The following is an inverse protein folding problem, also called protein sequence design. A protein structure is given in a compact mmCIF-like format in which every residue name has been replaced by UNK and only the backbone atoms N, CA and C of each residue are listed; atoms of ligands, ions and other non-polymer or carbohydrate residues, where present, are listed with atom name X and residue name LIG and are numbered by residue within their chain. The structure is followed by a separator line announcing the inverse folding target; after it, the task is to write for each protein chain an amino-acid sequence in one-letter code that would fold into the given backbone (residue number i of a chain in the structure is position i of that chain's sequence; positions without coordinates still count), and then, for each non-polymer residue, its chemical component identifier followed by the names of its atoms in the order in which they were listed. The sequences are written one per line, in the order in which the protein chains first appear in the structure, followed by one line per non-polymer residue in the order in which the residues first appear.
data_IF_264483197777
#
_entry.id   IF_264483197777
#
_cell.length_a   1.000
_cell.length_b   1.000
_cell.length_c   1.000
_cell.angle_alpha   90.00
_cell.angle_beta   90.00
_cell.angle_gamma   90.00
#
_symmetry.space_group_name_H-M   'P 1'
#
loop_
_entity.id
_entity.type
_entity.pdbx_description
1 polymer ?
#
# COMPACT_ATOMS: atom_id res chain seq x y z
N UNK A 1 9.29 6.94 6.27
CA UNK A 1 8.00 6.54 6.60
C UNK A 1 7.76 5.49 7.22
N UNK A 2 6.61 5.02 7.22
CA UNK A 2 6.30 4.05 8.92
C UNK A 2 6.46 2.57 7.71
N UNK A 3 7.11 1.71 8.03
CA UNK A 3 7.96 0.44 7.51
C UNK A 3 5.97 -0.53 7.14
N UNK A 4 6.32 -1.15 6.53
CA UNK A 4 5.26 -2.23 6.13
C UNK A 4 5.10 -3.53 7.06
N UNK A 5 4.06 -3.62 8.32
CA UNK A 5 4.04 -5.26 8.45
C UNK A 5 4.22 -6.11 8.15
N UNK A 6 4.86 -6.98 8.72
CA UNK A 6 5.28 -8.48 7.90
C UNK A 6 4.32 -9.37 7.81
N UNK A 7 3.08 -9.40 8.12
CA UNK A 7 2.22 -9.96 8.12
C UNK A 7 0.93 -9.22 8.20
N UNK A 8 -0.47 -9.81 7.93
CA UNK A 8 -1.75 -9.14 7.90
C UNK A 8 -2.69 -8.78 9.45
N UNK A 9 -2.30 -9.64 10.09
CA UNK A 9 -2.56 -10.00 11.78
C UNK A 9 -2.09 -8.34 12.31
N UNK A 10 -0.58 -8.71 11.64
CA UNK A 10 0.39 -6.75 12.60
C UNK A 10 -0.60 -5.74 12.14
N UNK A 11 -0.76 -6.01 10.76
CA UNK A 11 -1.61 -4.29 10.17
C UNK A 11 -3.17 -4.54 10.79
N UNK A 12 -3.96 -5.46 10.73
CA UNK A 12 -5.17 -5.57 11.44
C UNK A 12 -4.94 -5.09 13.21
N UNK A 13 -4.29 -5.48 13.73
CA UNK A 13 -3.77 -4.92 14.98
C UNK A 13 -3.03 -3.05 15.30
N UNK A 14 -2.43 -3.08 14.45
CA UNK A 14 -1.51 -1.53 14.53
C UNK A 14 -2.76 -0.72 13.59
N UNK A 15 -3.60 -0.20 13.89
CA UNK A 15 -4.85 0.68 13.66
C UNK A 15 -4.51 2.24 13.45
N UNK A 16 -3.78 2.30 14.54
CA UNK A 16 -2.96 3.69 14.86
C UNK A 16 -2.63 4.05 13.89
N UNK A 17 -1.38 3.49 13.33
CA UNK A 17 -0.60 3.34 11.76
C UNK A 17 -1.10 3.13 10.72
N UNK A 18 -2.11 2.06 10.38
CA UNK A 18 -2.78 1.69 8.73
C UNK A 18 -4.07 1.39 9.05
N UNK A 19 -4.71 1.98 8.29
CA UNK A 19 -6.06 1.62 7.64
C UNK A 19 -6.34 0.68 6.52
N UNK A 20 -7.57 0.31 6.63
CA UNK A 20 -7.84 -0.45 5.83
C UNK A 20 -8.23 0.02 4.21
N UNK A 21 -7.52 -0.47 3.00
CA UNK A 21 -7.75 0.30 1.46
C UNK A 21 -8.72 0.00 1.22
N UNK A 22 -10.30 0.75 0.91
CA UNK A 22 -11.41 0.88 0.11
C UNK A 22 -11.27 -0.20 -0.79
N UNK A 23 -10.31 0.25 -2.28
CA UNK A 23 -9.81 0.14 -3.30
C UNK A 23 -9.41 -1.55 -3.42
N UNK A 24 -8.83 -1.88 -2.25
CA UNK A 24 -8.59 -3.27 -2.31
C UNK A 24 -8.74 -4.04 -0.76
N UNK A 25 -9.76 -4.63 -0.81
CA UNK A 25 -10.20 -5.37 0.55
C UNK A 25 -11.11 -6.20 0.55
N UNK A 26 -11.11 -7.75 1.57
CA UNK A 26 -11.95 -8.23 1.35
C UNK A 26 -13.65 -8.60 0.61
N UNK A 27 -13.89 -6.98 1.03
CA UNK A 27 -15.26 -6.73 0.30
C UNK A 27 -15.26 -6.41 -1.09
N UNK A 28 -14.68 -5.70 -1.91
CA UNK A 28 -14.09 -5.29 -2.73
C UNK A 28 -12.68 -6.34 -3.97
N UNK A 29 -12.79 -7.53 -3.85
CA UNK A 29 -12.06 -8.64 -4.34
C UNK A 29 -11.74 -7.80 -5.94
N UNK A 30 -12.45 -7.65 -6.66
CA UNK A 30 -12.61 -7.06 -8.25
C UNK A 30 -11.54 -5.67 -8.53
N UNK A 31 -11.71 -4.69 -7.32
CA UNK A 31 -11.14 -3.78 -7.33
C UNK A 31 -9.44 -4.42 -7.03
N UNK A 32 -9.34 -5.11 -5.87
CA UNK A 32 -7.84 -5.67 -5.63
C UNK A 32 -7.07 -6.42 -7.05
N UNK A 33 -7.95 -7.25 -7.92
CA UNK A 33 -7.54 -8.13 -8.77
C UNK A 33 -7.18 -7.16 -9.89
N UNK A 34 -7.97 -5.72 -10.32
CA UNK A 34 -7.69 -4.53 -10.96
C UNK A 34 -5.88 -4.31 -10.93
N UNK A 35 -5.05 -4.13 -9.34
CA UNK A 35 -4.24 -3.59 -8.96
C UNK A 35 -3.00 -4.20 -8.03
N UNK A 36 -3.55 -4.98 -7.64
CA UNK A 36 -2.31 -6.18 -7.18
C UNK A 36 -3.46 -7.55 -6.91
N UNK A 37 -3.16 -8.46 -8.31
CA UNK A 37 -3.43 -9.75 -8.54
C UNK A 37 -3.07 -10.39 -7.58
N UNK A 38 -3.60 -11.36 -7.14
CA UNK A 38 -3.49 -12.18 -5.86
C UNK A 38 -3.65 -11.82 -4.25
N UNK A 39 -3.65 -10.56 -4.01
CA UNK A 39 -3.76 -9.40 -2.92
C UNK A 39 -5.51 -10.09 -2.08
N UNK A 40 -5.21 -10.31 -1.17
CA UNK A 40 -6.21 -10.63 -0.31
C UNK A 40 -7.31 -9.36 0.38
N UNK A 41 -5.85 -8.62 0.84
CA UNK A 41 -6.41 -7.24 1.32
C UNK A 41 -4.90 -6.29 1.66
N UNK A 42 -5.25 -4.99 1.28
CA UNK A 42 -4.42 -3.95 1.42
C UNK A 42 -4.62 -2.89 2.58
N UNK A 43 -3.48 -2.17 3.02
CA UNK A 43 -3.00 -1.28 3.89
C UNK A 43 -2.91 -0.23 3.70
N UNK A 44 -3.36 1.25 3.92
CA UNK A 44 -2.63 2.42 3.94
C UNK A 44 -2.34 2.64 5.05
N UNK A 45 -0.88 3.86 5.11
CA UNK A 45 -0.57 4.49 6.27
C UNK A 45 -1.58 5.27 6.12
N UNK A 46 -1.96 5.64 7.50
CA UNK A 46 -3.09 6.61 8.39
C UNK A 46 -2.40 8.05 8.33
N UNK A 47 -1.20 8.27 8.48
CA UNK A 47 -0.65 9.39 8.76
C UNK A 47 0.28 9.82 7.37
N UNK A 48 0.46 10.97 6.43
CA UNK A 48 1.44 10.83 5.55
C UNK A 48 2.71 11.11 6.25
N UNK A 49 4.01 10.83 5.59
CA UNK A 49 5.20 10.88 5.75
C UNK A 49 5.47 12.99 5.65
N UNK A 50 6.48 13.09 6.52
CA UNK A 50 6.55 14.86 6.64
C UNK A 50 6.70 15.13 4.99
N UNK A 51 6.73 14.99 3.45
CA UNK A 51 6.92 15.06 2.60
C UNK A 51 5.26 15.18 2.01
N UNK A 52 4.26 14.70 2.50
CA UNK A 52 2.83 14.06 2.32
C UNK A 52 2.76 12.77 1.30
N UNK A 53 3.61 12.15 1.29
CA UNK A 53 3.99 10.33 0.98
C UNK A 53 3.34 10.01 1.36
N UNK A 54 2.43 8.50 0.97
CA UNK A 54 2.08 7.67 1.51
C UNK A 54 2.69 6.47 2.09
N UNK A 55 2.26 5.23 1.91
CA UNK A 55 2.79 4.02 1.70
C UNK A 55 1.53 3.00 2.16
N UNK A 56 1.39 1.92 0.75
CA UNK A 56 0.23 0.72 1.07
C UNK A 56 0.91 -0.53 1.15
N UNK A 57 0.19 -1.06 1.99
CA UNK A 57 1.10 -2.60 2.03
C UNK A 57 0.08 -3.54 1.90
N UNK A 58 0.36 -4.26 0.75
CA UNK A 58 -0.70 -5.10 0.61
C UNK A 58 -0.35 -6.86 0.71
N UNK A 59 -1.46 -7.71 1.29
CA UNK A 59 -0.96 -9.01 1.90
C UNK A 59 -1.58 -9.89 0.76
N UNK A 60 -1.26 -10.93 0.51
CA UNK A 60 -1.67 -12.35 0.11
C UNK A 60 -2.89 -12.54 1.06
N UNK A 61 -3.37 -13.89 0.40
CA UNK A 61 -4.31 -15.30 1.01
C UNK A 61 -3.80 -15.84 2.31
N UNK A 62 -2.77 -16.16 2.14
CA UNK A 62 -1.99 -16.51 3.31
C UNK A 62 -1.67 -15.46 4.44
N UNK A 63 -1.85 -14.18 4.41
CA UNK A 63 -1.60 -13.06 5.20
C UNK A 63 0.28 -12.82 5.14
N UNK A 64 0.66 -12.93 4.48
CA UNK A 64 1.98 -12.66 4.21
C UNK A 64 2.20 -11.19 3.71
N UNK A 65 3.02 -10.23 3.59
CA UNK A 65 3.41 -9.03 2.92
C UNK A 65 4.07 -9.65 1.66
N UNK A 66 3.14 -9.00 0.68
CA UNK A 66 3.16 -8.49 -1.00
C UNK A 66 4.74 -7.76 -1.26
N UNK A 67 5.61 -8.11 -2.21
CA UNK A 67 6.67 -7.68 -1.78
C UNK A 67 7.05 -7.62 -4.07
N UNK A 68 7.38 -6.40 -4.70
CA UNK A 68 8.35 -6.92 -5.67
C UNK A 68 6.81 -6.25 -6.89
N UNK A 69 7.20 -6.33 -8.02
CA UNK A 69 6.36 -6.15 -9.55
C UNK A 69 5.03 -7.25 -9.67
N UNK A 70 4.54 -7.06 -10.22
CA UNK A 70 3.32 -5.88 -10.48
C UNK A 70 2.68 -5.66 -8.93
N UNK A 71 2.51 -7.08 -8.51
CA UNK A 71 1.10 -6.87 -7.33
C UNK A 71 1.12 -6.61 -6.30
N UNK A 72 2.54 -6.00 -5.60
CA UNK A 72 2.73 -5.70 -4.44
C UNK A 72 2.43 -4.28 -4.25
N UNK A 73 1.96 -3.49 -2.59
CA UNK A 73 1.79 -2.54 -2.27
C UNK A 73 2.66 -1.47 -2.72
N UNK A 74 2.68 -0.35 -3.15
CA UNK A 74 3.87 0.85 -3.71
C UNK A 74 3.80 2.42 -2.81
N UNK A 75 4.56 2.63 -2.66
CA UNK A 75 4.81 4.45 -1.62
C UNK A 75 3.59 5.44 -2.40
N UNK A 76 2.79 5.77 -2.41
CA UNK A 76 1.92 6.97 -2.59
C UNK A 76 2.40 8.06 -2.64
N UNK A 77 2.52 9.16 -4.06
CA UNK A 77 3.31 10.46 -3.80
C UNK A 77 2.61 11.00 -2.96
N UNK A 78 1.09 10.93 -2.99
CA UNK A 78 0.12 12.00 -2.01
C UNK A 78 -0.67 11.27 -1.22
N UNK A 79 -0.76 11.31 -0.13
CA UNK A 79 -1.49 10.90 1.25
C UNK A 79 -2.99 10.87 0.83
N UNK A 80 -3.55 9.95 0.28
CA UNK A 80 -4.99 10.47 0.31
C UNK A 80 -5.70 11.40 1.46
N UNK A 81 -5.26 11.69 2.36
CA UNK A 81 -6.05 12.34 3.88
C UNK A 81 -4.65 13.66 3.48
N UNK A 82 -3.82 14.01 2.52
CA UNK A 82 -3.40 15.22 2.61
C UNK A 82 -3.79 16.63 1.36
N UNK A 83 -4.61 17.17 2.02
CA UNK A 83 -5.15 17.99 0.72
C UNK A 83 -6.54 17.92 0.21
N UNK A 84 -5.54 18.49 -1.20
CA UNK A 84 -7.01 18.06 -2.18
C UNK A 84 -6.75 16.71 -2.99
N UNK A 85 -7.38 15.54 -1.84
CA UNK A 85 -6.85 14.58 -1.23
C UNK A 85 -6.74 13.44 -2.92
N UNK A 86 -8.36 13.34 -3.67
CA UNK A 86 -9.03 12.45 -4.23
C UNK A 86 -8.03 12.73 -5.83
N UNK A 87 -8.55 13.54 -5.95
CA UNK A 87 -7.62 13.62 -7.59
C UNK A 87 -6.48 13.92 -7.54
N UNK A 88 -6.04 14.44 -6.96
CA UNK A 88 -4.07 14.24 -6.29
C UNK A 88 -3.25 12.75 -6.75
N UNK A 89 -3.90 11.96 -6.19
CA UNK A 89 -3.78 10.83 -5.26
C UNK A 89 -4.13 9.61 -6.80
N UNK A 90 -5.12 10.02 -7.36
CA UNK A 90 -5.39 9.48 -8.26
C UNK A 90 -4.59 9.67 -10.05
N UNK A 91 -4.16 11.11 -10.06
CA UNK A 91 -3.15 11.40 -11.05
C UNK A 91 -1.93 10.50 -10.62
N UNK A 92 -1.51 10.62 -10.08
CA UNK A 92 -0.14 10.42 -9.54
C UNK A 92 -0.03 9.33 -9.02
N UNK A 93 -0.91 8.47 -8.63
CA UNK A 93 -0.15 7.02 -8.03
C UNK A 93 -1.08 5.98 -8.95
N UNK A 94 -2.49 6.37 -9.67
CA UNK A 94 -3.10 5.37 -10.46
C UNK A 94 -2.62 5.53 -11.73
N UNK A 95 -2.88 6.73 -12.20
CA UNK A 95 -2.10 6.59 -13.54
C UNK A 95 -1.06 6.08 -14.40
N UNK A 96 -0.52 6.55 -13.63
CA UNK A 96 1.15 5.94 -13.73
C UNK A 96 1.22 4.38 -13.69
N UNK A 97 0.81 3.86 -12.90
CA UNK A 97 0.52 2.70 -12.89
C UNK A 97 -0.24 1.88 -14.20
N UNK A 98 -1.31 2.30 -14.35
CA UNK A 98 -1.97 2.08 -15.72
C UNK A 98 -0.97 2.37 -16.91
N UNK A 99 -0.35 3.34 -16.64
CA UNK A 99 0.26 3.24 -18.02
C UNK A 99 1.42 2.35 -18.27
N UNK A 100 2.30 2.30 -17.14
CA UNK A 100 3.88 1.59 -16.95
C UNK A 100 3.30 0.21 -17.00
N UNK A 101 2.05 -0.19 -16.17
CA UNK A 101 1.93 -1.45 -16.03
C UNK A 101 1.06 -2.35 -16.80
N UNK A 102 0.15 -1.94 -17.50
CA UNK A 102 -1.19 -2.15 -18.23
C UNK A 102 -0.64 -2.03 -19.40
N UNK A 103 -0.71 -0.92 -19.45
CA UNK A 103 -0.68 0.01 -21.13
C UNK A 103 0.95 -0.41 -21.64
N UNK A 104 1.58 -0.79 -20.85
CA UNK A 104 3.45 -0.85 -21.03
C UNK A 104 3.47 -2.66 -20.33
N UNK A 105 4.98 -3.02 -20.64
CA UNK A 105 5.66 -4.26 -19.90
C UNK A 105 6.98 -3.80 -19.21
N UNK A 106 6.06 -1.97 -18.91
CA UNK A 106 7.62 -1.11 -18.30
C UNK A 106 6.92 -1.25 -16.36
N UNK A 107 6.28 -2.10 -15.84
CA UNK A 107 6.15 -2.18 -14.68
C UNK A 107 7.21 -1.76 -13.64
N UNK A 108 8.50 -2.31 -14.04
CA UNK A 108 10.10 -1.94 -13.34
C UNK A 108 10.03 -0.38 -13.26
N UNK A 109 9.80 0.31 -13.88
CA UNK A 109 10.10 1.88 -13.77
C UNK A 109 9.19 2.81 -13.22
N UNK A 110 8.12 1.59 -12.65
CA UNK A 110 6.60 2.57 -11.87
C UNK A 110 7.30 2.10 -10.11
N UNK A 111 7.55 0.91 -9.97
CA UNK A 111 8.20 0.60 -8.61
C UNK A 111 10.09 0.93 -8.47
N UNK A 112 10.46 1.02 -9.36
CA UNK A 112 11.75 2.08 -8.69
C UNK A 112 11.72 3.15 -8.06
N UNK A 113 10.40 4.00 -8.65
CA UNK A 113 9.92 5.51 -8.42
C UNK A 113 9.34 5.05 -7.72
N UNK A 114 8.63 3.97 -6.93
CA UNK A 114 7.64 3.64 -5.99
C UNK A 114 7.86 2.46 -5.65
N UNK A 115 9.13 1.93 -4.54
CA UNK A 115 9.26 0.59 -4.22
C UNK A 115 8.16 0.27 -3.04
N UNK A 116 8.23 -1.31 -2.99
CA UNK A 116 7.21 -2.07 -2.26
C UNK A 116 8.20 -1.92 -0.85
N UNK A 117 7.92 -2.18 -0.11
CA UNK A 117 8.51 -2.20 1.35
C UNK A 117 8.86 -3.82 1.53
N UNK A 118 9.82 -3.85 2.94
CA UNK A 118 10.04 -5.31 2.20
C UNK A 118 9.83 -5.66 3.91
N UNK A 119 9.51 -5.32 4.63
CA UNK A 119 8.95 -5.15 6.57
C UNK A 119 10.11 -5.27 7.41
N UNK A 120 11.70 -5.15 6.70
CA UNK A 120 12.47 -5.43 7.31
C UNK A 120 12.71 -4.72 8.83
N UNK A 121 11.99 -3.28 8.45
CA UNK A 121 12.46 -2.64 9.99
C UNK A 121 11.20 -2.32 10.61
N UNK A 122 10.12 -3.07 10.22
CA UNK A 122 8.72 -3.01 10.87
C UNK A 122 9.24 -3.19 12.78
N UNK A 123 8.65 -2.71 13.56
CA UNK A 123 8.60 -2.79 15.13
C UNK A 123 6.90 -2.86 15.46
N UNK A 124 6.47 -4.06 15.99
CA UNK A 124 5.08 -4.34 16.40
C UNK A 124 5.26 -2.86 18.08
N UNK A 125 3.84 -2.01 17.56
CA UNK A 125 3.41 -1.46 19.00
C UNK A 125 3.69 -2.62 20.05
N UNK A 126 4.05 -1.76 21.30
CA UNK A 126 4.66 -2.14 22.51
C UNK A 126 3.10 -2.49 23.27
N UNK A 127 3.13 -3.43 23.92
CA UNK A 127 1.65 -3.20 24.84
C UNK A 127 2.03 -2.66 25.78
N UNK A 128 1.00 -1.30 25.60
CA UNK A 128 0.82 -0.08 26.78
C UNK A 128 0.95 -1.27 28.34
N UNK A 129 1.87 -0.46 28.74
CA UNK A 129 1.76 -1.31 30.05
C UNK A 129 0.69 -0.74 30.92
N UNK A 130 -0.37 -1.01 31.59
CA UNK A 130 -1.68 -0.08 31.96
C UNK A 130 -1.61 -0.23 33.36
#
# INVERSE_FOLDING_TARGET
MQPCPSSLTQAMVDRGRFMSDEECNPQNRDGCDRYHEGAFQCFLMVNPSATGSGQQCCFNRLGNLMMGQPNAGSLDRVHPNAGLPVISHFFHDKVPYEDCCRNSKNCEKYFEKRPSDDSSEYQAPRPGNF
#
